data_IF_226906342607
#
_entry.id   IF_226906342607
#
_cell.length_a   1.000
_cell.length_b   1.000
_cell.length_c   1.000
_cell.angle_alpha   90.00
_cell.angle_beta   90.00
_cell.angle_gamma   90.00
#
_symmetry.space_group_name_H-M   'P 1'
#
loop_
_entity.id
_entity.type
_entity.pdbx_description
1 polymer ?
#
# COMPACT_ATOMS: atom_id res chain seq x y z
N UNK A 1 -17.88 -14.28 7.34
CA UNK A 1 -17.14 -13.58 8.18
C UNK A 1 -17.26 -12.29 8.60
N UNK A 2 -16.74 -11.85 9.79
CA UNK A 2 -16.77 -10.21 9.87
C UNK A 2 -15.18 -9.93 9.67
N UNK A 3 -15.08 -8.74 9.36
CA UNK A 3 -14.08 -7.59 8.68
C UNK A 3 -13.82 -7.51 10.61
N UNK A 4 -12.46 -7.68 10.76
CA UNK A 4 -11.40 -7.30 11.71
C UNK A 4 -11.32 -6.23 12.63
N UNK A 5 -11.58 -4.91 11.02
CA UNK A 5 -11.23 -4.18 11.60
C UNK A 5 -12.53 -3.07 11.26
N UNK A 6 -13.42 -3.39 10.70
CA UNK A 6 -14.89 -2.40 10.79
C UNK A 6 -16.09 -3.42 11.06
N UNK A 7 -16.16 -4.42 11.74
CA UNK A 7 -17.14 -5.42 12.01
C UNK A 7 -18.10 -5.72 10.95
N UNK A 8 -17.92 -5.21 9.74
CA UNK A 8 -18.84 -5.50 8.45
C UNK A 8 -18.82 -6.99 8.17
N UNK A 9 -19.98 -7.90 8.04
CA UNK A 9 -20.17 -9.40 7.73
C UNK A 9 -20.06 -9.24 6.00
N UNK A 10 -19.53 -10.22 5.57
CA UNK A 10 -19.01 -10.63 4.26
C UNK A 10 -19.21 -12.28 4.29
N UNK A 11 -19.37 -12.63 3.24
CA UNK A 11 -20.02 -13.61 2.55
C UNK A 11 -18.63 -14.69 2.35
N UNK A 12 -17.91 -15.51 2.60
CA UNK A 12 -16.87 -16.32 2.66
C UNK A 12 -16.91 -16.75 1.01
N UNK A 13 -18.13 -16.76 -0.07
CA UNK A 13 -17.90 -17.32 -1.54
C UNK A 13 -17.71 -16.13 -2.43
N UNK A 14 -17.31 -14.70 -1.62
CA UNK A 14 -16.99 -13.68 -2.33
C UNK A 14 -15.79 -13.24 -2.46
N UNK A 15 -14.86 -14.17 -1.66
CA UNK A 15 -13.41 -14.14 -1.78
C UNK A 15 -12.20 -14.84 -2.13
N UNK A 16 -11.95 -13.77 -3.13
CA UNK A 16 -10.75 -14.27 -4.66
C UNK A 16 -9.80 -14.82 -3.68
N UNK A 17 -9.63 -16.50 -3.30
CA UNK A 17 -8.11 -16.85 -2.59
C UNK A 17 -7.85 -16.08 -1.03
N UNK A 18 -7.94 -16.27 -0.49
CA UNK A 18 -7.26 -16.16 0.87
C UNK A 18 -6.37 -17.83 1.36
N UNK A 19 -5.13 -16.85 0.80
CA UNK A 19 -4.27 -17.88 1.40
C UNK A 19 -4.65 -18.64 3.05
N UNK A 20 -4.00 -19.27 3.13
CA UNK A 20 -3.30 -19.72 4.72
C UNK A 20 -3.26 -18.59 6.04
N UNK A 21 -2.86 -17.64 5.65
CA UNK A 21 -2.13 -16.57 6.14
C UNK A 21 -2.85 -15.25 6.23
N UNK A 22 -4.19 -15.51 5.98
CA UNK A 22 -4.68 -13.91 5.58
C UNK A 22 -5.87 -13.63 6.64
N UNK A 23 -5.56 -12.60 7.91
CA UNK A 23 -6.65 -12.06 8.33
C UNK A 23 -7.75 -11.58 7.58
N UNK A 24 -9.35 -11.88 8.06
CA UNK A 24 -10.57 -11.36 7.38
C UNK A 24 -11.19 -10.19 7.88
N UNK A 25 -9.95 -9.28 6.75
CA UNK A 25 -10.46 -7.94 6.15
C UNK A 25 -11.34 -7.63 5.22
N UNK A 26 -12.35 -6.77 5.37
CA UNK A 26 -13.32 -6.26 3.86
C UNK A 26 -12.54 -5.74 2.46
N UNK A 27 -12.92 -5.77 1.59
CA UNK A 27 -12.43 -5.37 0.87
C UNK A 27 -11.97 -3.87 0.85
N UNK A 28 -12.98 -2.91 1.16
CA UNK A 28 -13.17 -1.54 1.50
C UNK A 28 -11.89 -1.26 2.85
N UNK A 29 -11.84 -2.42 3.71
CA UNK A 29 -10.87 -2.03 4.84
C UNK A 29 -9.79 -2.39 4.43
N UNK A 30 -9.60 -3.24 3.33
CA UNK A 30 -8.09 -3.42 2.47
C UNK A 30 -8.03 -2.31 1.95
N UNK A 31 -8.46 -2.17 0.77
CA UNK A 31 -7.96 -1.21 -0.28
C UNK A 31 -8.22 0.72 0.55
N UNK A 32 -7.62 0.65 2.33
CA UNK A 32 -7.10 1.69 2.76
C UNK A 32 -5.51 1.72 2.72
N UNK A 33 -5.27 0.70 2.29
CA UNK A 33 -3.77 0.51 2.19
C UNK A 33 -3.31 0.23 0.68
N UNK A 34 -2.26 1.51 0.20
CA UNK A 34 -1.94 0.68 -0.92
C UNK A 34 -0.95 -0.36 -1.62
N UNK A 35 -1.44 -1.23 -1.71
CA UNK A 35 -0.52 -2.42 -1.30
C UNK A 35 -0.08 -2.87 -3.03
N UNK A 36 1.36 -2.89 -3.36
CA UNK A 36 1.58 -3.21 -4.47
C UNK A 36 3.42 -3.31 -4.57
N UNK A 37 3.93 -4.68 -5.91
CA UNK A 37 4.64 -5.24 -5.55
C UNK A 37 5.76 -4.54 -6.63
N UNK A 38 6.92 -4.22 -6.48
CA UNK A 38 8.35 -3.58 -7.18
C UNK A 38 9.39 -5.01 -7.10
N UNK A 39 9.99 -5.17 -8.28
CA UNK A 39 11.17 -5.51 -8.85
C UNK A 39 12.57 -4.32 -8.18
N UNK A 40 13.16 -4.54 -7.48
CA UNK A 40 14.87 -4.22 -7.68
C UNK A 40 15.64 -5.13 -7.42
N UNK A 41 16.86 -4.01 -8.08
CA UNK A 41 17.86 -5.04 -8.68
C UNK A 41 19.11 -4.72 -7.66
N UNK A 42 18.72 -3.41 -6.82
CA UNK A 42 20.20 -2.64 -6.27
C UNK A 42 21.48 -1.73 -6.73
N UNK A 43 21.06 -1.44 -8.12
CA UNK A 43 21.64 -0.55 -8.75
C UNK A 43 21.20 1.03 -8.75
N UNK A 44 20.28 1.31 -7.81
CA UNK A 44 19.87 3.03 -7.18
C UNK A 44 19.70 2.75 -5.37
N UNK A 45 19.72 3.99 -4.65
CA UNK A 45 19.64 3.85 -3.93
C UNK A 45 18.11 3.36 -2.90
N UNK A 46 17.83 2.65 -2.36
CA UNK A 46 16.13 2.16 -2.19
C UNK A 46 15.50 2.89 -1.63
N UNK A 47 15.78 3.74 -1.05
CA UNK A 47 14.90 5.13 -0.57
C UNK A 47 14.75 5.72 -1.85
N UNK A 48 15.64 6.29 -2.66
CA UNK A 48 14.98 6.77 -4.02
C UNK A 48 14.17 6.23 -5.01
N UNK A 49 14.74 5.03 -5.00
CA UNK A 49 13.82 4.15 -5.55
C UNK A 49 12.62 4.18 -5.42
N UNK A 50 12.53 3.75 -4.12
CA UNK A 50 11.11 3.64 -3.47
C UNK A 50 10.27 5.52 -3.76
N UNK A 51 10.81 6.18 -3.75
CA UNK A 51 10.11 7.26 -3.91
C UNK A 51 9.19 7.20 -5.48
N UNK A 52 10.59 7.14 -6.57
CA UNK A 52 10.02 6.96 -8.13
C UNK A 52 8.77 6.35 -8.09
N UNK A 53 8.92 5.10 -7.18
CA UNK A 53 7.63 3.90 -6.88
C UNK A 53 6.28 4.67 -6.72
N UNK A 54 6.92 5.10 -5.54
CA UNK A 54 5.63 6.09 -4.63
C UNK A 54 4.99 7.13 -5.64
N UNK A 55 6.04 8.22 -6.33
CA UNK A 55 5.42 9.13 -6.71
C UNK A 55 4.15 8.16 -8.29
N UNK A 56 4.52 7.53 -8.84
CA UNK A 56 3.52 7.41 -9.78
C UNK A 56 2.04 7.11 -9.44
N UNK A 57 1.85 6.95 -7.95
CA UNK A 57 0.62 6.99 -7.44
C UNK A 57 -0.21 8.11 -7.47
N UNK A 58 -1.23 8.90 -8.26
CA UNK A 58 -2.06 9.53 -7.70
C UNK A 58 -2.43 9.85 -6.78
N UNK A 59 -2.76 11.00 -5.83
CA UNK A 59 -3.39 11.13 -4.22
C UNK A 59 -5.07 11.15 -4.79
N UNK A 60 -5.74 10.16 -3.73
CA UNK A 60 -6.74 10.01 -3.67
C UNK A 60 -8.01 10.99 -3.85
N UNK A 61 -7.30 11.76 -2.51
CA UNK A 61 -8.16 12.90 -2.00
C UNK A 61 -8.15 14.22 -3.04
N UNK A 62 -7.08 14.79 -3.56
CA UNK A 62 -7.38 15.47 -4.65
C UNK A 62 -7.25 15.47 -6.23
N UNK A 63 -6.98 13.85 -6.51
CA UNK A 63 -7.08 13.20 -7.82
C UNK A 63 -6.19 13.89 -8.76
N UNK A 64 -5.17 14.77 -8.27
CA UNK A 64 -4.18 15.84 -9.14
C UNK A 64 -2.77 15.96 -9.20
N UNK A 65 -2.73 15.35 -7.76
CA UNK A 65 -1.11 15.39 -7.36
C UNK A 65 -0.79 14.37 -6.98
N UNK A 66 0.46 14.18 -7.05
CA UNK A 66 0.92 13.02 -7.00
C UNK A 66 1.08 12.56 -5.26
N UNK A 67 1.78 11.18 -4.82
CA UNK A 67 2.33 11.11 -3.48
C UNK A 67 3.81 11.52 -3.55
N UNK A 68 4.16 11.79 -2.74
CA UNK A 68 5.90 11.98 -2.76
C UNK A 68 5.78 11.02 -0.67
N UNK A 69 7.09 10.25 -1.00
CA UNK A 69 7.92 9.40 0.13
C UNK A 69 8.23 10.39 1.63
N UNK A 70 8.05 10.37 2.58
CA UNK A 70 8.15 11.16 3.81
C UNK A 70 9.19 9.79 4.27
N UNK A 71 8.86 8.44 4.61
CA UNK A 71 9.72 7.82 5.33
C UNK A 71 9.20 6.16 5.20
N UNK A 72 9.80 5.34 5.30
CA UNK A 72 10.01 3.70 4.92
C UNK A 72 10.38 3.16 6.35
N UNK A 73 9.76 1.96 6.92
CA UNK A 73 10.23 1.21 7.58
C UNK A 73 10.14 0.08 7.33
N UNK A 74 11.56 -0.70 7.10
CA UNK A 74 11.92 -1.52 6.50
C UNK A 74 11.56 -3.00 6.75
N UNK A 75 10.96 -3.83 5.97
CA UNK A 75 10.26 -4.97 5.92
C UNK A 75 10.33 -5.72 4.93
N UNK A 76 9.37 -6.78 4.76
CA UNK A 76 8.14 -6.97 3.62
C UNK A 76 7.08 -7.41 4.03
N UNK A 77 6.57 -6.67 3.76
CA UNK A 77 6.41 -4.71 2.99
C UNK A 77 7.11 -4.01 3.88
N UNK A 78 7.65 -3.82 2.74
CA UNK A 78 8.13 -2.12 3.57
C UNK A 78 6.92 -1.14 3.47
N UNK A 79 7.16 -0.71 4.68
CA UNK A 79 5.66 0.24 5.18
C UNK A 79 6.45 2.05 5.12
N UNK A 80 5.60 2.43 3.69
CA UNK A 80 5.66 3.60 3.31
C UNK A 80 5.14 4.57 3.64
N UNK A 81 5.05 5.91 4.60
CA UNK A 81 4.69 6.93 4.86
C UNK A 81 4.62 7.88 3.61
N UNK A 82 3.45 8.70 3.06
CA UNK A 82 3.19 9.07 2.27
C UNK A 82 2.67 10.55 1.76
N UNK A 83 3.37 11.26 1.87
CA UNK A 83 2.31 13.19 1.63
C UNK A 83 1.86 12.91 -0.20
N UNK A 84 0.54 13.71 -0.39
CA UNK A 84 0.53 14.69 -1.83
C UNK A 84 0.92 15.87 -1.42
N UNK A 85 1.94 16.78 -2.13
CA UNK A 85 2.30 17.82 -1.65
C UNK A 85 0.96 18.81 -2.21
N UNK A 86 0.46 18.24 -3.06
CA UNK A 86 -1.04 19.89 -3.92
C UNK A 86 -1.83 19.89 -2.50
N UNK A 87 -2.13 18.48 -1.95
CA UNK A 87 -3.28 18.88 -0.61
C UNK A 87 -3.04 18.41 0.81
N UNK A 88 -1.54 18.25 0.99
CA UNK A 88 -1.35 17.88 2.07
C UNK A 88 -1.93 16.42 2.71
N UNK A 89 -2.63 15.60 2.07
CA UNK A 89 -2.96 14.48 2.18
C UNK A 89 -2.03 13.39 2.96
N UNK A 90 -1.96 12.64 3.93
CA UNK A 90 -0.96 11.37 4.50
C UNK A 90 -1.89 10.38 4.41
N UNK A 91 -0.87 9.34 3.63
CA UNK A 91 -1.28 7.90 3.51
C UNK A 91 -0.14 7.38 3.69
N UNK A 92 -0.88 5.76 3.86
CA UNK A 92 0.19 5.19 3.90
C UNK A 92 -0.31 2.84 2.18
N UNK A 93 1.20 3.32 2.47
CA UNK A 93 1.41 2.21 1.54
C UNK A 93 2.27 0.68 1.89
N UNK A 94 1.76 -0.05 0.81
CA UNK A 94 2.69 -1.32 1.83
C UNK A 94 3.75 -1.82 0.38
N UNK A 95 4.96 -1.86 0.58
CA UNK A 95 5.25 -1.81 -0.75
C UNK A 95 6.39 -3.22 -0.83
N UNK A 96 6.08 -4.39 -1.24
CA UNK A 96 6.55 -5.59 -1.13
C UNK A 96 7.76 -5.59 -2.59
N UNK A 97 8.88 -6.56 -1.75
CA UNK A 97 10.04 -5.91 -2.94
C UNK A 97 10.30 -7.38 -3.23
N UNK A 98 10.69 -7.74 -4.59
CA UNK A 98 11.37 -8.86 -5.57
C UNK A 98 12.50 -8.53 -5.60
N UNK A 99 13.40 -9.19 -5.25
CA UNK A 99 15.00 -8.94 -5.29
C UNK A 99 14.77 -9.73 -6.89
N UNK A 100 15.86 -8.94 -7.88
CA UNK A 100 15.76 -9.53 -8.86
C UNK A 100 17.54 -9.57 -9.48
#
# INVERSE_FOLDING_TARGET
MKCLKCNMPFSPDDILVMEDHELPVCDVCDAEEYHFLVDYDGSEDFFEFLGKQVSKKICIECIRGQYELVSIMYGNPVKAAVICPSCNAKDKMSVYIKFV
#
